data_IF_292531527550
#
_entry.id   IF_292531527550
#
_cell.length_a   1.000
_cell.length_b   1.000
_cell.length_c   1.000
_cell.angle_alpha   90.00
_cell.angle_beta   90.00
_cell.angle_gamma   90.00
#
_symmetry.space_group_name_H-M   'P 1'
#
loop_
_entity.id
_entity.type
_entity.pdbx_description
1 polymer ?
#
# COMPACT_ATOMS: atom_id res chain seq x y z
N UNK A 1 -6.91 -9.63 -7.27
CA UNK A 1 -6.77 -8.70 -7.65
C UNK A 1 -5.77 -8.41 -8.36
N UNK A 2 -6.66 -7.93 -10.08
CA UNK A 2 -5.70 -8.03 -10.70
C UNK A 2 -4.47 -7.82 -11.11
N UNK A 3 -4.44 -5.95 -10.09
CA UNK A 3 -3.06 -5.71 -9.96
C UNK A 3 -1.67 -6.36 -9.25
N UNK A 4 -2.44 -7.63 -8.36
CA UNK A 4 -0.75 -8.19 -7.72
C UNK A 4 -0.13 -9.17 -8.61
N UNK A 5 -1.37 -9.85 -9.56
CA UNK A 5 -0.32 -10.84 -10.42
C UNK A 5 0.16 -9.95 -11.50
N UNK A 6 -0.20 -9.21 -12.01
CA UNK A 6 0.02 -8.03 -12.97
C UNK A 6 1.67 -7.51 -12.77
N UNK A 7 1.92 -7.05 -11.44
CA UNK A 7 3.35 -6.74 -10.90
C UNK A 7 4.13 -7.56 -10.81
N UNK A 8 3.63 -8.78 -10.23
CA UNK A 8 4.70 -10.12 -10.03
C UNK A 8 5.21 -10.39 -11.79
N UNK A 9 4.36 -10.20 -12.48
CA UNK A 9 4.68 -10.98 -13.87
C UNK A 9 5.38 -9.70 -14.96
N UNK A 10 5.24 -8.57 -14.41
CA UNK A 10 5.59 -7.42 -14.84
C UNK A 10 7.65 -7.52 -14.71
N UNK A 11 7.09 -7.79 -13.24
CA UNK A 11 8.62 -8.07 -12.86
C UNK A 11 9.60 -9.04 -13.18
N UNK A 12 8.65 -10.77 -13.38
CA UNK A 12 9.51 -11.66 -14.30
C UNK A 12 10.20 -11.35 -15.51
N UNK A 13 8.59 -10.33 -16.58
CA UNK A 13 9.16 -10.47 -17.54
C UNK A 13 10.42 -9.25 -17.71
N UNK A 14 10.46 -8.31 -16.65
CA UNK A 14 11.86 -7.23 -17.11
C UNK A 14 13.01 -7.47 -16.16
N UNK A 15 12.98 -8.79 -15.56
CA UNK A 15 14.26 -9.09 -14.76
C UNK A 15 14.77 -10.40 -15.33
N UNK A 16 13.88 -11.51 -15.84
CA UNK A 16 13.47 -12.90 -16.03
C UNK A 16 14.24 -13.69 -14.84
N UNK A 17 13.78 -13.45 -13.27
CA UNK A 17 13.79 -14.34 -12.33
C UNK A 17 12.67 -14.13 -11.70
N UNK A 18 11.94 -14.67 -10.50
CA UNK A 18 10.79 -14.57 -9.51
C UNK A 18 11.40 -13.29 -8.41
N UNK A 19 10.21 -12.18 -8.00
CA UNK A 19 10.81 -11.63 -7.18
C UNK A 19 10.74 -12.49 -5.71
N UNK A 20 11.58 -12.04 -5.21
CA UNK A 20 12.17 -12.51 -3.37
C UNK A 20 10.88 -12.13 -2.55
N UNK A 21 10.72 -10.95 -2.96
CA UNK A 21 9.61 -10.44 -1.63
C UNK A 21 8.42 -9.89 -3.16
N UNK A 22 7.17 -9.49 -2.13
CA UNK A 22 6.27 -8.49 -2.62
C UNK A 22 5.83 -8.14 -1.76
N UNK A 23 5.73 -6.32 -1.66
CA UNK A 23 5.03 -5.96 -0.20
C UNK A 23 3.92 -5.10 -0.69
N UNK A 24 3.10 -5.12 -0.09
CA UNK A 24 1.64 -4.26 -0.05
C UNK A 24 1.11 -3.08 1.24
N UNK A 25 1.48 -2.01 0.90
CA UNK A 25 0.81 -0.74 1.70
C UNK A 25 -0.46 -0.29 0.89
N UNK A 26 -1.39 -0.84 1.76
CA UNK A 26 -2.62 0.29 1.67
C UNK A 26 -2.73 1.60 2.13
N UNK A 27 -3.05 2.34 1.19
CA UNK A 27 -3.77 3.76 1.76
C UNK A 27 -4.69 3.73 2.63
N UNK A 28 -4.71 4.71 3.51
CA UNK A 28 -5.70 5.22 4.45
C UNK A 28 -6.67 6.50 4.39
N UNK A 29 -7.88 6.67 4.70
CA UNK A 29 -8.80 7.51 5.52
C UNK A 29 -8.72 8.16 6.95
N UNK A 30 -8.89 8.97 7.05
CA UNK A 30 -8.81 9.64 8.50
C UNK A 30 -10.72 9.61 8.75
N UNK A 31 -11.01 9.10 9.97
CA UNK A 31 -12.36 8.91 10.39
C UNK A 31 -12.73 10.37 11.17
N UNK A 32 -11.41 10.73 11.87
CA UNK A 32 -11.32 11.94 12.82
C UNK A 32 -10.15 11.98 13.36
N UNK A 33 -9.79 13.28 13.66
CA UNK A 33 -8.59 13.83 13.74
C UNK A 33 -7.47 14.51 12.39
N UNK A 34 -8.34 15.52 11.73
CA UNK A 34 -7.63 15.87 10.35
C UNK A 34 -6.82 16.95 11.47
N UNK A 35 -5.59 17.38 10.76
CA UNK A 35 -4.78 18.33 10.84
C UNK A 35 -4.36 18.70 12.49
N UNK A 36 -4.61 17.50 13.06
CA UNK A 36 -3.57 17.67 14.77
C UNK A 36 -2.85 16.48 14.91
N UNK A 37 -2.18 15.67 14.21
CA UNK A 37 -1.12 14.91 14.07
C UNK A 37 -0.08 15.46 14.65
N UNK A 38 0.13 16.44 13.57
CA UNK A 38 1.01 17.30 13.72
C UNK A 38 1.65 18.29 14.73
N UNK A 39 0.21 17.96 16.07
CA UNK A 39 -0.16 18.82 16.96
C UNK A 39 0.79 17.75 18.10
N UNK A 40 0.79 16.37 17.71
CA UNK A 40 0.97 15.47 18.98
C UNK A 40 -0.35 14.90 19.23
N UNK A 41 -1.66 14.84 19.00
CA UNK A 41 -2.63 14.45 19.23
C UNK A 41 -3.34 13.09 18.99
N UNK A 42 -3.93 12.47 19.28
CA UNK A 42 -4.53 11.44 18.75
C UNK A 42 -5.00 11.32 17.55
N UNK A 43 -5.09 10.30 16.73
CA UNK A 43 -5.67 10.04 15.46
C UNK A 43 -6.63 9.28 15.20
N UNK A 44 -7.93 9.01 14.34
CA UNK A 44 -8.04 7.37 14.05
C UNK A 44 -8.46 6.77 12.58
N UNK A 45 -7.58 6.74 11.87
CA UNK A 45 -7.32 6.64 10.77
C UNK A 45 -7.83 4.72 10.66
N UNK A 46 -8.14 4.36 9.03
CA UNK A 46 -8.41 3.30 8.82
C UNK A 46 -7.39 2.96 7.49
N UNK A 47 -7.34 1.96 7.31
CA UNK A 47 -7.03 1.10 5.97
C UNK A 47 -7.60 0.86 5.12
N UNK A 48 -7.25 1.44 4.14
CA UNK A 48 -8.55 0.82 2.72
C UNK A 48 -7.92 -0.29 2.11
N UNK A 49 -9.08 -0.83 1.31
CA UNK A 49 -8.66 -1.75 0.38
C UNK A 49 -7.97 -1.82 -0.77
N UNK A 50 -8.21 -0.39 -1.06
CA UNK A 50 -7.20 0.30 -2.55
C UNK A 50 -5.26 0.56 -1.84
N UNK A 51 -4.68 -0.28 -2.31
CA UNK A 51 -3.22 -0.39 -1.80
C UNK A 51 -2.37 -0.27 -3.29
N UNK A 52 -0.87 0.13 -3.04
CA UNK A 52 0.04 -0.22 -3.99
C UNK A 52 1.11 -1.58 -3.46
N UNK A 53 1.58 -1.96 -4.53
CA UNK A 53 2.26 -2.98 -4.61
C UNK A 53 3.88 -2.71 -5.10
N UNK A 54 4.86 -3.16 -4.27
CA UNK A 54 6.19 -3.27 -4.75
C UNK A 54 6.88 -4.92 -4.67
#
# INVERSE_FOLDING_TARGET
MPIKDDVIQFFKDRFNFEPNFLVRAPGRVNLIGEHIDYNGFGVLPMALSQSIYL
#
